data_IF_068370926503
#
_entry.id   IF_068370926503
#
_cell.length_a   1.000
_cell.length_b   1.000
_cell.length_c   1.000
_cell.angle_alpha   90.00
_cell.angle_beta   90.00
_cell.angle_gamma   90.00
#
_symmetry.space_group_name_H-M   'P 1'
#
loop_
_entity.id
_entity.type
_entity.pdbx_description
1 polymer ?
#
# COMPACT_ATOMS: atom_id res chain seq x y z
N UNK A 1 -3.07 -22.27 -18.58
CA UNK A 1 -2.94 -20.57 -18.10
C UNK A 1 -1.87 -20.22 -16.73
N UNK A 2 -0.65 -20.18 -17.67
CA UNK A 2 0.57 -19.87 -16.14
C UNK A 2 -0.04 -18.53 -15.84
N UNK A 3 -0.55 -18.36 -14.19
CA UNK A 3 -0.65 -16.77 -13.79
C UNK A 3 0.22 -16.20 -13.82
N UNK A 4 0.36 -15.11 -14.46
CA UNK A 4 1.90 -14.80 -14.78
C UNK A 4 2.44 -13.59 -13.72
N UNK A 5 3.30 -14.36 -12.61
CA UNK A 5 3.55 -13.79 -11.37
C UNK A 5 3.85 -12.13 -12.04
N UNK A 6 2.57 -11.41 -12.24
CA UNK A 6 3.68 -9.92 -12.82
C UNK A 6 3.73 -8.93 -11.11
N UNK A 7 4.53 -8.78 -11.35
CA UNK A 7 5.39 -7.86 -9.80
C UNK A 7 4.99 -6.51 -10.51
N UNK A 8 4.35 -5.90 -9.37
CA UNK A 8 3.50 -4.40 -9.36
C UNK A 8 4.84 -3.65 -8.65
N UNK A 9 4.88 -2.71 -9.14
CA UNK A 9 5.58 -1.50 -8.33
C UNK A 9 5.67 -0.46 -8.05
N UNK A 10 5.64 0.49 -6.56
CA UNK A 10 5.37 1.93 -6.53
C UNK A 10 5.72 2.34 -5.49
N UNK A 11 5.80 3.82 -5.66
CA UNK A 11 6.67 4.19 -4.22
C UNK A 11 5.87 4.42 -3.23
N UNK A 12 6.01 4.08 -2.44
CA UNK A 12 5.59 4.12 -0.76
C UNK A 12 4.96 5.60 -0.52
N UNK A 13 3.75 5.75 -0.19
CA UNK A 13 3.12 7.62 -0.20
C UNK A 13 3.59 8.19 1.49
N UNK A 14 4.01 7.05 2.38
CA UNK A 14 4.60 7.31 3.61
C UNK A 14 6.34 8.01 3.40
N UNK A 15 7.06 7.73 2.80
CA UNK A 15 8.32 7.30 2.65
C UNK A 15 9.04 7.69 1.38
N UNK A 16 8.71 7.59 0.57
CA UNK A 16 8.94 7.87 -1.34
C UNK A 16 9.74 6.67 -2.07
N UNK A 17 10.20 5.37 -1.04
CA UNK A 17 11.19 3.88 -1.08
C UNK A 17 10.11 3.29 -2.19
N UNK A 18 10.91 2.93 -2.89
CA UNK A 18 10.14 2.58 -3.93
C UNK A 18 9.73 0.49 -2.79
N UNK A 19 8.45 -0.23 -3.24
CA UNK A 19 7.98 -0.63 -3.11
C UNK A 19 7.32 -1.87 -4.38
N UNK A 20 7.28 -3.10 -4.00
CA UNK A 20 6.76 -4.33 -5.33
C UNK A 20 6.35 -5.24 -4.39
N UNK A 21 5.23 -5.70 -5.44
CA UNK A 21 4.56 -7.06 -4.87
C UNK A 21 3.63 -7.42 -5.61
N UNK A 22 2.96 -8.71 -5.76
CA UNK A 22 2.41 -9.83 -6.05
C UNK A 22 1.02 -9.49 -6.42
N UNK A 23 -0.12 -9.57 -7.50
CA UNK A 23 -1.04 -9.86 -7.10
C UNK A 23 -1.62 -10.85 -7.11
N UNK A 24 -2.50 -10.67 -5.83
CA UNK A 24 -3.54 -12.27 -5.75
C UNK A 24 -4.87 -12.39 -6.69
N UNK A 25 -5.23 -13.31 -6.42
CA UNK A 25 -6.93 -13.38 -7.15
C UNK A 25 -7.95 -12.55 -7.19
N UNK A 26 -7.76 -11.90 -6.20
CA UNK A 26 -8.40 -10.73 -5.94
C UNK A 26 -8.13 -9.21 -5.78
N UNK A 27 -7.50 -9.70 -7.55
CA UNK A 27 -6.71 -8.27 -8.02
C UNK A 27 -6.43 -7.16 -6.47
N UNK A 28 -5.61 -7.39 -5.67
CA UNK A 28 -4.90 -6.86 -4.39
C UNK A 28 -3.51 -7.04 -4.83
N UNK A 29 -2.47 -6.16 -4.12
CA UNK A 29 -1.43 -6.40 -4.29
C UNK A 29 -0.97 -5.75 -2.47
N UNK A 30 -0.06 -6.59 -1.48
CA UNK A 30 0.40 -6.49 -0.25
C UNK A 30 1.12 -6.21 -0.39
N UNK A 31 1.79 -4.84 0.48
CA UNK A 31 3.33 -4.76 0.51
C UNK A 31 3.71 -4.15 1.76
N UNK A 32 4.67 -4.48 2.35
CA UNK A 32 5.17 -3.91 3.45
C UNK A 32 6.43 -3.01 2.79
N UNK A 33 6.47 -1.92 3.57
CA UNK A 33 7.44 -0.61 3.05
C UNK A 33 8.77 -1.55 4.11
N UNK A 34 10.24 -1.69 3.91
CA UNK A 34 11.19 -2.20 4.08
C UNK A 34 11.54 -0.93 5.14
N UNK A 35 11.83 0.38 4.38
CA UNK A 35 12.38 1.71 5.36
C UNK A 35 11.55 2.25 6.29
N UNK A 36 10.40 2.29 5.84
CA UNK A 36 9.34 3.30 7.20
C UNK A 36 8.55 2.02 7.74
N UNK A 37 8.35 1.12 7.27
CA UNK A 37 7.23 -0.79 7.55
C UNK A 37 5.97 -0.08 7.61
N UNK A 38 5.50 0.75 6.87
CA UNK A 38 3.91 0.67 6.38
C UNK A 38 3.31 0.18 5.83
N UNK A 39 2.31 -1.29 5.91
CA UNK A 39 2.24 -2.03 5.40
C UNK A 39 0.92 -1.27 4.13
N UNK A 40 0.68 -1.88 3.21
CA UNK A 40 -0.20 -1.09 2.12
C UNK A 40 -0.60 -2.54 1.17
N UNK A 41 -1.93 -2.11 0.99
CA UNK A 41 -2.82 -2.67 -0.46
C UNK A 41 -3.66 -2.07 -1.18
N UNK A 42 -3.07 -2.33 -2.52
CA UNK A 42 -3.40 -1.48 -3.18
C UNK A 42 -4.16 -2.42 -4.11
N UNK A 43 -5.49 -1.87 -4.50
CA UNK A 43 -6.61 -2.52 -5.39
C UNK A 43 -7.10 -1.94 -6.34
N UNK A 44 -6.71 -2.93 -7.25
CA UNK A 44 -7.24 -2.13 -8.71
C UNK A 44 -8.49 -2.32 -9.44
N UNK A 45 -9.27 -1.24 -8.81
CA UNK A 45 -10.88 -0.93 -9.04
C UNK A 45 -11.19 -1.00 -10.45
N UNK A 46 -10.21 -0.48 -11.26
CA UNK A 46 -10.51 -0.26 -13.09
C UNK A 46 -9.57 0.50 -13.56
N UNK A 47 -9.65 0.69 -15.31
CA UNK A 47 -8.38 1.35 -16.16
C UNK A 47 -7.86 2.67 -15.20
N UNK A 48 -8.27 2.91 -14.62
CA UNK A 48 -7.74 4.21 -13.87
C UNK A 48 -7.54 4.94 -12.79
N UNK A 49 -8.61 3.75 -11.56
CA UNK A 49 -8.87 3.76 -10.30
C UNK A 49 -8.31 2.49 -9.39
N UNK A 50 -7.09 3.16 -8.79
CA UNK A 50 -6.39 2.29 -7.98
C UNK A 50 -6.85 3.03 -6.45
N UNK A 51 -6.94 2.40 -5.90
CA UNK A 51 -7.63 2.32 -4.20
C UNK A 51 -6.39 1.75 -3.61
N UNK A 52 -5.18 2.79 -2.87
CA UNK A 52 -4.38 2.19 -1.66
C UNK A 52 -4.31 2.68 0.34
N UNK A 53 -4.93 1.26 0.18
CA UNK A 53 -4.94 1.39 2.01
C UNK A 53 -3.80 1.46 2.45
N UNK A 54 -3.28 2.59 3.35
CA UNK A 54 -1.85 2.83 3.90
C UNK A 54 -2.35 2.34 5.83
N UNK A 55 -1.37 1.37 6.03
CA UNK A 55 -1.83 1.35 7.67
C UNK A 55 -0.11 1.63 8.04
N UNK A 56 -0.87 2.54 9.54
CA UNK A 56 0.77 2.71 10.06
C UNK A 56 1.28 0.98 10.42
N UNK A 57 2.91 1.15 10.68
CA UNK A 57 3.72 -0.38 11.40
C UNK A 57 3.04 -0.76 12.28
N UNK A 58 3.01 -2.13 12.49
CA UNK A 58 2.45 -2.73 13.63
C UNK A 58 2.72 -2.00 14.79
N UNK A 59 2.15 -2.25 15.71
CA UNK A 59 2.74 -1.56 17.25
C UNK A 59 2.49 0.09 17.05
N UNK A 60 1.89 0.81 16.20
CA UNK A 60 2.02 2.51 15.82
C UNK A 60 0.45 2.62 15.47
N UNK A 61 -0.18 3.83 16.13
CA UNK A 61 -1.51 4.35 15.94
C UNK A 61 -1.74 5.38 15.40
N UNK A 62 -2.90 5.35 15.16
CA UNK A 62 -3.56 6.69 14.27
C UNK A 62 -3.31 7.54 15.83
N UNK A 63 -2.37 9.09 15.59
CA UNK A 63 -3.17 9.81 16.78
C UNK A 63 -4.50 10.24 16.82
N UNK A 64 -4.96 10.76 17.75
CA UNK A 64 -6.06 11.28 17.98
C UNK A 64 -6.45 12.33 16.79
N UNK A 65 -7.02 12.24 15.99
CA UNK A 65 -7.60 13.58 14.56
C UNK A 65 -7.95 14.52 15.11
N UNK A 66 -7.60 15.48 16.24
CA UNK A 66 -7.29 16.81 16.90
C UNK A 66 -7.15 18.02 15.82
N UNK A 67 -8.14 18.24 14.79
CA UNK A 67 -7.62 19.26 14.28
C UNK A 67 -6.96 20.17 15.04
N UNK A 68 -5.54 20.65 14.79
CA UNK A 68 -4.82 21.57 15.05
C UNK A 68 -5.60 22.75 14.90
N UNK A 69 -6.39 23.68 16.34
CA UNK A 69 -6.88 24.86 15.86
C UNK A 69 -5.66 25.73 16.27
N UNK A 70 -5.48 26.54 15.13
CA UNK A 70 -4.63 27.65 14.26
C UNK A 70 -4.20 28.03 15.82
#
# INVERSE_FOLDING_TARGET
MLEEWTIYSWYCPNCRNEVAGLKNSKNQIRVKCKTCGSEMVRTIVGRRHDVIDIYAPSGQEHNDLELRRY
#
